data_IF_136109417515
#
_entry.id   IF_136109417515
#
_cell.length_a   1.000
_cell.length_b   1.000
_cell.length_c   1.000
_cell.angle_alpha   90.00
_cell.angle_beta   90.00
_cell.angle_gamma   90.00
#
_symmetry.space_group_name_H-M   'P 1'
#
loop_
_entity.id
_entity.type
_entity.pdbx_description
1 polymer ?
#
# COMPACT_ATOMS: atom_id res chain seq x y z
N UNK A 1 -18.30 -4.49 16.69
CA UNK A 1 -17.23 -4.18 17.02
C UNK A 1 -17.12 -2.84 17.31
N UNK A 2 -16.11 -2.16 18.27
CA UNK A 2 -15.46 -1.12 18.02
C UNK A 2 -15.13 -1.26 16.89
N UNK A 3 -15.21 0.18 16.84
CA UNK A 3 -14.35 0.96 15.43
C UNK A 3 -13.04 0.92 15.07
N UNK A 4 -12.04 0.47 14.27
CA UNK A 4 -10.99 0.43 14.62
C UNK A 4 -10.38 1.92 14.36
N UNK A 5 -9.33 2.40 15.24
CA UNK A 5 -8.25 3.46 15.01
C UNK A 5 -7.55 3.55 14.37
N UNK A 6 -7.05 4.23 14.05
CA UNK A 6 -5.57 4.39 12.65
C UNK A 6 -4.38 4.58 13.73
N UNK A 7 -4.47 4.26 15.08
CA UNK A 7 -3.10 3.60 15.51
C UNK A 7 -3.14 2.45 16.02
N UNK A 8 -4.44 1.58 16.11
CA UNK A 8 -4.61 0.01 15.54
C UNK A 8 -3.99 -0.29 14.55
N UNK A 9 -4.01 0.48 13.39
CA UNK A 9 -3.53 -0.10 12.08
C UNK A 9 -2.05 -0.03 11.92
N UNK A 10 -1.66 1.09 12.75
CA UNK A 10 0.16 1.36 13.13
C UNK A 10 0.30 0.02 13.88
N UNK A 11 0.91 -1.08 13.14
CA UNK A 11 2.03 -2.51 14.09
C UNK A 11 2.84 -1.65 15.07
N UNK A 12 2.56 -2.15 16.49
CA UNK A 12 3.99 -2.04 17.49
C UNK A 12 4.80 -2.58 16.90
N UNK A 13 4.59 -4.28 15.99
CA UNK A 13 5.81 -5.11 15.91
C UNK A 13 6.32 -5.39 14.88
N UNK A 14 6.17 -4.31 13.59
CA UNK A 14 6.37 -4.45 12.02
C UNK A 14 6.15 -5.54 11.61
N UNK A 15 4.93 -6.43 12.17
CA UNK A 15 4.40 -7.64 11.49
C UNK A 15 2.88 -7.24 10.73
N UNK A 16 2.70 -6.26 10.99
CA UNK A 16 0.97 -5.73 10.58
C UNK A 16 1.67 -5.15 9.06
N UNK A 17 0.89 -5.48 8.12
CA UNK A 17 1.03 -5.84 6.72
C UNK A 17 -0.65 -4.92 6.37
N UNK A 18 -0.59 -3.97 5.38
CA UNK A 18 -1.81 -3.56 4.64
C UNK A 18 -2.00 -3.34 3.30
N UNK A 19 -3.17 -4.26 2.72
CA UNK A 19 -3.21 -4.32 1.54
C UNK A 19 -4.71 -3.19 1.20
N UNK A 20 -4.22 -2.96 0.52
CA UNK A 20 -5.49 -2.02 -0.48
C UNK A 20 -5.96 -2.49 -1.77
N UNK A 21 -7.11 -3.03 -1.89
CA UNK A 21 -7.56 -3.65 -2.88
C UNK A 21 -9.12 -3.53 -3.44
N UNK A 22 -9.46 -4.45 -4.65
CA UNK A 22 -10.82 -3.60 -5.05
C UNK A 22 -11.03 -5.17 -6.15
N UNK A 23 -12.13 -5.29 -6.80
CA UNK A 23 -12.14 -6.42 -7.88
C UNK A 23 -11.30 -6.14 -9.22
N UNK A 24 -11.11 -5.57 -9.58
CA UNK A 24 -9.55 -5.12 -10.38
C UNK A 24 -8.41 -4.99 -10.18
N UNK A 25 -8.35 -5.22 -9.07
CA UNK A 25 -6.61 -5.59 -8.48
C UNK A 25 -6.06 -6.70 -9.07
N UNK A 26 -4.60 -7.11 -9.75
CA UNK A 26 -4.35 -7.87 -9.96
C UNK A 26 -4.20 -9.47 -9.27
N UNK A 27 -4.72 -9.08 -7.93
CA UNK A 27 -4.80 -10.10 -7.00
C UNK A 27 -5.64 -10.00 -5.97
N UNK A 28 -6.92 -9.89 -6.16
CA UNK A 28 -8.58 -9.59 -5.36
C UNK A 28 -8.09 -10.74 -4.06
N UNK A 29 -8.89 -10.30 -3.32
CA UNK A 29 -9.48 -11.17 -2.22
C UNK A 29 -10.74 -12.02 -2.47
N UNK A 30 -10.07 -13.26 -3.15
CA UNK A 30 -11.77 -14.55 -3.68
C UNK A 30 -12.02 -14.95 -2.39
N UNK A 31 -13.04 -14.90 -1.02
CA UNK A 31 -13.35 -16.06 -0.45
C UNK A 31 -13.91 -17.02 -1.07
N UNK A 32 -13.42 -18.01 -0.85
CA UNK A 32 -13.40 -19.39 -1.42
C UNK A 32 -14.84 -20.22 -0.81
N UNK A 33 -14.77 -19.83 0.53
CA UNK A 33 -15.90 -19.99 1.48
C UNK A 33 -15.20 -21.48 1.98
N UNK A 34 -13.77 -21.62 2.07
CA UNK A 34 -12.83 -22.64 2.82
C UNK A 34 -11.64 -21.93 3.37
N UNK A 35 -11.62 -21.57 4.78
CA UNK A 35 -10.10 -20.78 5.41
C UNK A 35 -8.97 -21.94 4.57
N UNK A 36 -8.56 -22.58 4.23
CA UNK A 36 -7.81 -23.52 3.57
C UNK A 36 -7.43 -22.87 2.17
N UNK A 37 -8.61 -22.37 1.64
CA UNK A 37 -8.13 -22.11 -0.19
C UNK A 37 -8.23 -20.83 -0.20
N UNK A 38 -9.27 -20.49 0.68
CA UNK A 38 -9.01 -18.77 1.11
C UNK A 38 -8.34 -18.04 0.76
N UNK A 39 -7.81 -16.75 -0.04
CA UNK A 39 -6.32 -15.92 0.69
C UNK A 39 -6.25 -14.55 -0.86
N UNK A 40 -5.25 -14.44 -0.42
CA UNK A 40 -4.93 -13.13 -1.88
C UNK A 40 -3.78 -14.51 -2.77
N UNK A 41 -3.98 -14.54 -4.08
CA UNK A 41 -3.30 -14.92 -4.73
C UNK A 41 -2.62 -14.15 -5.98
N UNK A 42 -1.33 -14.00 -6.28
CA UNK A 42 -0.56 -13.72 -7.60
C UNK A 42 -1.64 -14.42 -8.72
N UNK A 43 -1.12 -13.91 -10.02
CA UNK A 43 -1.81 -13.80 -11.35
C UNK A 43 -0.98 -15.93 -11.62
N UNK A 44 -0.24 -15.70 -11.00
CA UNK A 44 0.65 -17.36 -11.13
C UNK A 44 -0.25 -18.36 -10.63
N UNK A 45 -1.18 -18.91 -11.70
CA UNK A 45 -1.87 -19.96 -11.19
C UNK A 45 -1.47 -21.14 -10.59
N UNK A 46 0.12 -21.25 -10.77
CA UNK A 46 0.54 -22.86 -9.93
C UNK A 46 0.90 -22.07 -8.69
N UNK A 47 1.14 -20.60 -8.25
CA UNK A 47 1.06 -20.62 -6.63
C UNK A 47 -0.19 -20.54 -6.14
N UNK A 48 -1.25 -20.16 -6.92
CA UNK A 48 -2.71 -19.83 -6.79
C UNK A 48 -2.99 -21.51 -5.78
N UNK A 49 -2.83 -22.46 -6.54
CA UNK A 49 -3.18 -23.84 -5.93
C UNK A 49 -2.23 -23.99 -4.74
N UNK A 50 -1.46 -23.64 -4.18
CA UNK A 50 -1.11 -24.37 -3.53
C UNK A 50 -1.50 -23.79 -1.87
N UNK A 51 -1.58 -25.45 -1.22
CA UNK A 51 -1.87 -25.09 0.17
C UNK A 51 -1.20 -24.58 1.14
N UNK A 52 -1.01 -23.81 2.74
CA UNK A 52 -0.48 -23.74 3.02
C UNK A 52 0.87 -24.44 3.05
N UNK A 53 0.76 -26.12 3.41
CA UNK A 53 1.70 -27.10 4.07
C UNK A 53 2.61 -27.15 2.52
N UNK A 54 2.13 -27.45 1.36
CA UNK A 54 2.94 -27.56 0.39
C UNK A 54 3.65 -25.85 -0.34
N UNK A 55 3.11 -24.85 0.65
CA UNK A 55 3.97 -23.66 0.35
C UNK A 55 4.89 -23.45 1.10
N UNK A 56 4.66 -23.85 2.86
CA UNK A 56 6.21 -24.09 3.69
C UNK A 56 6.81 -25.03 3.14
N UNK A 57 6.30 -26.32 2.55
CA UNK A 57 7.43 -27.22 2.41
C UNK A 57 8.94 -26.89 0.84
N UNK A 58 7.79 -25.98 -0.05
CA UNK A 58 8.54 -25.79 -1.01
C UNK A 58 9.53 -24.50 -0.43
N UNK A 59 9.24 -23.52 0.51
CA UNK A 59 9.58 -22.46 0.99
C UNK A 59 10.80 -22.94 1.65
N UNK A 60 10.75 -23.72 2.53
CA UNK A 60 11.95 -24.57 3.27
C UNK A 60 12.28 -25.57 2.71
N UNK A 61 11.89 -26.30 1.42
CA UNK A 61 13.05 -26.78 0.60
C UNK A 61 14.42 -25.82 -0.26
N UNK A 62 13.34 -24.89 -0.67
CA UNK A 62 14.19 -23.46 -1.40
C UNK A 62 15.38 -23.39 -0.22
N UNK A 63 15.01 -22.91 0.90
CA UNK A 63 15.76 -22.13 2.27
C UNK A 63 15.95 -23.17 3.01
N UNK A 64 17.22 -23.83 4.03
CA UNK A 64 16.99 -24.53 5.14
C UNK A 64 17.58 -23.67 6.42
N UNK A 65 17.48 -22.57 5.90
CA UNK A 65 17.28 -21.30 7.25
C UNK A 65 15.39 -21.05 7.29
N UNK A 66 15.48 -21.09 8.71
CA UNK A 66 13.91 -20.25 8.92
C UNK A 66 13.76 -18.79 9.34
N UNK A 67 13.28 -18.53 9.12
CA UNK A 67 12.59 -16.58 9.04
C UNK A 67 13.10 -15.69 7.46
N UNK A 68 12.68 -14.68 7.46
CA UNK A 68 12.26 -13.95 6.08
C UNK A 68 13.15 -14.30 5.13
N UNK A 69 12.90 -14.20 3.92
CA UNK A 69 13.83 -13.86 2.58
C UNK A 69 14.29 -12.52 2.50
N UNK A 70 15.54 -12.75 3.16
CA UNK A 70 16.40 -11.76 3.70
C UNK A 70 17.60 -12.17 3.20
N UNK A 71 18.24 -12.56 2.82
CA UNK A 71 19.04 -13.33 2.38
C UNK A 71 18.71 -13.18 0.74
N UNK A 72 20.38 -12.83 -0.16
CA UNK A 72 19.84 -12.34 -1.44
C UNK A 72 20.35 -12.78 -2.73
N UNK A 73 20.50 -14.57 -2.50
CA UNK A 73 20.68 -15.32 -3.04
C UNK A 73 19.23 -15.95 -4.39
N UNK A 74 18.09 -15.11 -4.14
CA UNK A 74 17.18 -14.79 -5.01
C UNK A 74 17.73 -14.65 -6.81
N UNK A 75 17.64 -15.51 -6.86
CA UNK A 75 18.30 -15.56 -8.30
C UNK A 75 17.99 -14.51 -9.10
N UNK A 76 18.35 -14.01 -10.23
CA UNK A 76 18.53 -12.81 -11.32
C UNK A 76 17.35 -12.49 -11.73
N UNK A 77 16.56 -13.33 -11.85
CA UNK A 77 15.02 -13.88 -12.72
C UNK A 77 14.22 -13.52 -11.83
N UNK A 78 14.14 -13.84 -9.84
CA UNK A 78 13.13 -12.90 -8.98
C UNK A 78 13.97 -11.20 -8.82
N UNK A 79 14.59 -11.35 -8.99
CA UNK A 79 15.10 -9.58 -8.75
C UNK A 79 14.46 -8.92 -9.67
N UNK A 80 14.61 -9.12 -11.33
CA UNK A 80 13.84 -8.84 -12.31
C UNK A 80 12.31 -8.51 -11.59
N UNK A 81 11.62 -9.93 -11.22
CA UNK A 81 10.27 -10.17 -11.41
C UNK A 81 9.64 -9.16 -10.29
N UNK A 82 10.35 -8.89 -9.34
CA UNK A 82 10.37 -7.43 -8.37
C UNK A 82 10.32 -6.55 -9.33
N UNK A 83 11.41 -6.00 -9.66
CA UNK A 83 11.38 -4.90 -10.42
C UNK A 83 10.15 -4.66 -11.43
N UNK A 84 10.06 -5.56 -12.24
CA UNK A 84 8.96 -5.47 -13.23
C UNK A 84 7.66 -5.11 -12.51
N UNK A 85 7.09 -5.79 -11.33
CA UNK A 85 6.41 -5.93 -10.22
C UNK A 85 6.13 -4.18 -9.90
N UNK A 86 7.09 -3.45 -9.17
CA UNK A 86 7.13 -2.18 -8.89
C UNK A 86 7.09 -1.13 -9.41
N UNK A 87 7.39 -1.28 -11.17
CA UNK A 87 7.19 -0.50 -12.21
C UNK A 87 5.70 -0.55 -12.85
N UNK A 88 5.49 -1.78 -12.96
CA UNK A 88 4.42 -2.48 -13.31
C UNK A 88 4.43 -2.06 -14.82
N UNK A 89 5.61 -2.95 -15.53
CA UNK A 89 5.94 -3.26 -16.84
C UNK A 89 7.25 -4.07 -16.91
N UNK A 90 7.76 -4.32 -17.56
CA UNK A 90 8.44 -5.40 -18.40
C UNK A 90 9.78 -4.41 -18.79
N UNK A 91 10.95 -4.78 -17.56
CA UNK A 91 11.95 -3.26 -18.33
C UNK A 91 13.01 -4.87 -18.25
N UNK A 92 14.02 -4.91 -19.57
CA UNK A 92 14.83 -5.82 -19.81
C UNK A 92 15.97 -5.01 -19.46
N UNK A 93 16.55 -5.90 -18.25
CA UNK A 93 17.66 -5.15 -17.43
C UNK A 93 18.46 -6.15 -18.05
N UNK A 94 18.58 -7.38 -17.75
CA UNK A 94 19.28 -8.57 -18.65
C UNK A 94 19.13 -8.33 -20.41
N UNK A 95 20.09 -8.62 -21.22
CA UNK A 95 19.65 -9.34 -22.54
C UNK A 95 19.32 -10.41 -22.44
N UNK A 96 18.47 -10.80 -22.83
CA UNK A 96 18.51 -12.24 -23.27
C UNK A 96 17.52 -12.81 -21.98
N UNK A 97 16.97 -12.20 -21.06
CA UNK A 97 15.98 -12.89 -20.05
C UNK A 97 14.64 -11.74 -20.57
N UNK A 98 13.88 -12.73 -21.34
CA UNK A 98 12.66 -12.26 -21.57
C UNK A 98 11.57 -13.02 -20.90
N UNK A 99 11.17 -12.67 -19.41
CA UNK A 99 10.03 -13.66 -18.89
C UNK A 99 8.85 -12.78 -20.26
N UNK A 100 8.34 -13.92 -20.23
CA UNK A 100 6.60 -13.87 -20.73
C UNK A 100 6.12 -12.72 -19.44
N UNK A 101 5.24 -11.97 -19.90
CA UNK A 101 4.08 -11.07 -18.79
C UNK A 101 3.44 -12.22 -17.83
N UNK A 102 3.90 -12.79 -17.63
CA UNK A 102 2.86 -14.00 -16.74
C UNK A 102 3.13 -13.19 -15.07
N UNK A 103 2.12 -12.43 -15.22
CA UNK A 103 0.82 -12.40 -14.33
C UNK A 103 2.15 -12.26 -12.91
N UNK A 104 2.67 -11.60 -12.10
CA UNK A 104 3.47 -10.87 -11.61
C UNK A 104 2.96 -11.83 -10.03
N UNK A 105 4.10 -13.12 -9.70
CA UNK A 105 3.86 -13.87 -8.54
C UNK A 105 3.72 -12.68 -7.19
N UNK A 106 3.69 -11.53 -7.01
CA UNK A 106 3.89 -10.58 -5.94
C UNK A 106 2.53 -9.77 -5.85
N UNK A 107 2.19 -9.95 -4.25
CA UNK A 107 1.25 -9.48 -3.74
C UNK A 107 1.75 -7.74 -3.07
N UNK A 108 1.96 -6.65 -3.44
CA UNK A 108 1.86 -5.85 -2.85
C UNK A 108 1.15 -5.66 -1.51
N UNK A 109 2.18 -5.21 -0.10
CA UNK A 109 1.30 -4.26 0.77
C UNK A 109 1.92 -3.44 1.13
N UNK A 110 1.87 -3.28 2.34
CA UNK A 110 2.60 -1.64 3.27
C UNK A 110 2.60 -2.06 4.69
N UNK A 111 3.05 -1.50 5.65
CA UNK A 111 3.43 -1.37 6.77
C UNK A 111 2.71 0.25 7.06
N UNK A 112 2.80 1.15 6.25
CA UNK A 112 2.23 2.08 6.04
C UNK A 112 0.73 2.81 6.08
N UNK A 113 0.04 3.22 6.92
CA UNK A 113 -0.95 3.18 7.55
C UNK A 113 -1.73 4.42 6.61
N UNK A 114 -0.55 6.00 6.66
CA UNK A 114 -1.02 6.54 5.75
C UNK A 114 -0.93 6.38 4.15
N UNK A 115 0.02 5.72 4.11
CA UNK A 115 -0.21 5.34 2.10
C UNK A 115 -1.14 4.81 2.24
N UNK A 116 -1.58 3.49 2.76
CA UNK A 116 -3.20 2.61 3.26
C UNK A 116 -4.18 3.59 2.91
N UNK A 117 -4.30 4.76 3.57
CA UNK A 117 -5.37 5.63 3.61
C UNK A 117 -5.08 6.41 2.40
N UNK A 118 -4.26 6.96 1.82
CA UNK A 118 -4.16 8.02 0.65
C UNK A 118 -4.28 7.00 -0.72
N UNK A 119 -4.15 5.67 -0.90
CA UNK A 119 -4.05 4.80 -1.67
C UNK A 119 -6.14 4.60 -1.98
N UNK A 120 -6.27 4.30 -0.53
CA UNK A 120 -8.00 3.88 -0.79
C UNK A 120 -8.52 5.34 -1.20
N UNK A 121 -8.24 6.60 -0.66
CA UNK A 121 -9.12 7.75 -1.19
C UNK A 121 -8.62 7.94 -2.48
N UNK A 122 -7.32 7.67 -3.10
CA UNK A 122 -6.97 8.20 -4.36
C UNK A 122 -7.72 7.21 -5.30
N UNK A 123 -8.04 5.70 -5.36
CA UNK A 123 -9.37 5.03 -6.21
C UNK A 123 -10.46 5.15 -5.84
N UNK A 124 -10.97 5.72 -4.73
CA UNK A 124 -12.28 6.55 -4.62
C UNK A 124 -12.33 7.81 -4.80
N UNK A 125 -11.64 8.62 -5.34
CA UNK A 125 -11.42 9.85 -6.07
C UNK A 125 -11.84 9.42 -8.04
N UNK A 126 -12.95 10.43 -8.26
CA UNK A 126 -13.19 10.39 -10.06
C UNK A 126 -11.97 10.68 -10.33
N UNK A 127 -11.92 9.86 -11.61
CA UNK A 127 -10.33 10.23 -12.43
C UNK A 127 -11.10 11.46 -13.20
N UNK A 128 -9.40 12.00 -12.87
CA UNK A 128 -9.31 13.44 -13.46
C UNK A 128 -10.05 13.48 -14.88
N UNK A 129 -11.22 14.59 -15.05
CA UNK A 129 -11.70 14.59 -15.98
C UNK A 129 -11.26 15.56 -17.16
N UNK A 130 -10.78 15.00 -18.73
CA UNK A 130 -9.96 15.33 -19.50
C UNK A 130 -10.44 16.74 -19.82
N UNK A 131 -9.72 17.78 -19.97
CA UNK A 131 -10.45 19.01 -20.20
C UNK A 131 -10.81 19.08 -20.97
N UNK A 132 -10.41 18.09 -22.31
CA UNK A 132 -11.26 18.12 -23.70
C UNK A 132 -12.20 16.97 -24.26
N UNK A 133 -12.59 16.27 -23.27
CA UNK A 133 -13.00 15.13 -23.76
C UNK A 133 -14.89 15.20 -23.23
N UNK A 134 -15.59 16.06 -23.75
CA UNK A 134 -16.89 15.70 -24.10
C UNK A 134 -17.33 14.81 -24.57
N UNK A 135 -16.35 13.57 -24.38
CA UNK A 135 -17.67 11.93 -24.52
C UNK A 135 -18.12 11.15 -22.94
N UNK A 136 -19.07 10.63 -23.62
CA UNK A 136 -19.95 10.27 -22.56
C UNK A 136 -18.95 9.08 -21.38
N UNK A 137 -19.36 9.51 -20.39
CA UNK A 137 -18.58 9.01 -18.92
C UNK A 137 -18.04 7.25 -18.88
N UNK A 138 -16.83 7.34 -19.08
CA UNK A 138 -16.03 6.13 -18.91
C UNK A 138 -16.65 5.50 -17.39
N UNK A 139 -17.39 4.23 -17.32
CA UNK A 139 -17.76 3.72 -15.52
C UNK A 139 -16.96 4.40 -14.50
N UNK A 140 -18.04 4.50 -13.45
CA UNK A 140 -17.54 5.36 -12.46
C UNK A 140 -16.68 4.73 -11.68
N UNK A 141 -15.85 5.50 -10.79
CA UNK A 141 -14.89 5.48 -10.28
C UNK A 141 -15.09 3.97 -9.36
N UNK A 142 -14.21 3.12 -8.55
CA UNK A 142 -14.44 1.97 -7.79
C UNK A 142 -15.55 2.14 -6.73
N UNK A 143 -16.30 1.69 -6.86
CA UNK A 143 -17.52 1.90 -5.83
C UNK A 143 -17.02 1.05 -4.13
N UNK A 144 -16.46 0.19 -4.34
CA UNK A 144 -15.69 -0.36 -3.25
C UNK A 144 -14.52 -0.46 -3.33
N UNK A 145 -13.86 0.08 -2.32
CA UNK A 145 -12.04 -0.19 -1.81
C UNK A 145 -12.18 -0.69 -0.86
N UNK A 146 -11.56 -1.94 -0.70
CA UNK A 146 -10.81 -2.86 0.50
C UNK A 146 -9.69 -2.67 1.31
N UNK A 147 -9.86 -2.70 2.11
CA UNK A 147 -8.36 -2.67 2.97
C UNK A 147 -8.42 -4.06 4.33
N UNK A 148 -7.58 -4.86 3.73
CA UNK A 148 -6.75 -5.85 4.24
C UNK A 148 -5.84 -5.84 5.18
N UNK A 149 -5.89 -5.93 6.34
CA UNK A 149 -5.47 -5.69 7.48
C UNK A 149 -4.78 -7.76 7.55
N UNK A 150 -3.24 -7.72 7.51
CA UNK A 150 -2.49 -8.95 7.29
C UNK A 150 -1.51 -8.87 8.43
N UNK A 151 -1.73 -10.43 9.41
CA UNK A 151 -0.89 -10.47 10.31
C UNK A 151 -0.06 -12.12 9.67
N UNK A 152 1.31 -11.97 9.20
CA UNK A 152 1.74 -13.22 8.40
C UNK A 152 1.99 -14.76 9.51
N UNK A 153 1.81 -15.75 8.99
CA UNK A 153 1.87 -16.60 9.86
C UNK A 153 3.19 -17.32 9.37
N UNK A 154 3.07 -17.75 8.14
CA UNK A 154 3.90 -18.52 7.79
C UNK A 154 4.14 -18.03 5.88
N UNK A 155 3.82 -17.05 5.60
CA UNK A 155 4.02 -16.27 4.54
C UNK A 155 5.32 -15.96 4.29
N UNK A 156 5.90 -16.20 3.00
CA UNK A 156 7.33 -15.47 2.15
C UNK A 156 6.81 -14.19 1.75
N UNK A 157 7.58 -12.85 2.41
CA UNK A 157 7.21 -11.57 2.03
C UNK A 157 8.53 -11.07 2.19
N UNK A 158 8.73 -10.30 1.32
CA UNK A 158 10.26 -9.43 0.82
C UNK A 158 10.05 -8.13 0.90
N UNK A 159 11.08 -7.24 1.31
CA UNK A 159 11.07 -5.56 1.13
C UNK A 159 11.91 -5.36 -0.01
N UNK A 160 11.53 -4.94 -1.41
CA UNK A 160 12.05 -4.56 -2.40
C UNK A 160 13.33 -3.69 -2.48
N UNK A 161 13.04 -3.12 -1.09
CA UNK A 161 14.08 -1.83 -1.40
C UNK A 161 15.52 -2.56 -1.31
N UNK A 162 16.14 -3.64 -0.55
CA UNK A 162 17.60 -4.05 -0.64
C UNK A 162 17.28 -4.80 -2.65
N UNK A 163 16.60 -5.58 -2.80
CA UNK A 163 16.84 -5.54 -4.42
C UNK A 163 17.10 -5.04 -4.70
N UNK A 164 16.00 -3.65 -4.87
CA UNK A 164 15.87 -2.33 -6.10
C UNK A 164 18.42 -1.86 -5.45
N UNK A 165 18.05 -2.28 -4.41
CA UNK A 165 19.52 -1.26 -4.10
C UNK A 165 20.58 -2.29 -4.78
N UNK A 166 20.48 -3.69 -4.82
CA UNK A 166 21.47 -4.90 -5.22
C UNK A 166 21.43 -4.33 -6.46
N UNK A 167 20.56 -4.18 -7.31
CA UNK A 167 20.72 -4.33 -8.41
C UNK A 167 20.62 -2.99 -8.85
N UNK A 168 20.89 -2.00 -8.30
CA UNK A 168 21.63 -0.66 -8.59
C UNK A 168 23.33 -0.92 -8.27
N UNK A 169 23.95 -1.79 -6.98
CA UNK A 169 25.51 -1.74 -7.40
C UNK A 169 25.64 -2.90 -7.86
N UNK A 170 25.25 -4.14 -8.49
CA UNK A 170 25.72 -5.07 -9.38
C UNK A 170 25.46 -4.37 -10.81
N UNK A 171 26.45 -3.43 -10.78
CA UNK A 171 27.53 -2.96 -12.56
C UNK A 171 28.26 -4.11 -12.45
N UNK A 172 28.22 -4.62 -13.62
CA UNK A 172 28.74 -5.58 -14.21
C UNK A 172 29.94 -5.20 -14.11
N UNK A 173 31.07 -5.77 -13.16
CA UNK A 173 32.09 -5.37 -12.55
C UNK A 173 33.24 -5.85 -13.70
N UNK A 174 32.56 -6.65 -15.23
CA UNK A 174 33.39 -7.33 -15.86
C UNK A 174 33.50 -7.14 -17.39
N UNK A 175 32.46 -5.79 -17.88
CA UNK A 175 32.09 -5.57 -18.96
C UNK A 175 31.59 -4.06 -19.45
N UNK A 176 31.99 -3.15 -18.55
CA UNK A 176 31.71 -0.93 -18.98
C UNK A 176 30.49 -1.28 -19.30
N UNK A 177 29.16 -1.90 -19.38
CA UNK A 177 27.95 -1.87 -19.53
C UNK A 177 27.43 -0.25 -19.30
N UNK A 178 27.67 0.88 -19.24
CA UNK A 178 26.72 1.73 -18.83
C UNK A 178 24.91 1.70 -18.49
N UNK A 179 24.58 1.53 -17.70
CA UNK A 179 23.26 1.05 -17.93
C UNK A 179 22.29 2.46 -18.41
N UNK A 180 21.50 1.82 -19.37
CA UNK A 180 20.82 2.99 -20.21
C UNK A 180 19.87 4.10 -19.52
N UNK A 181 19.52 5.18 -19.90
CA UNK A 181 18.72 6.09 -19.08
C UNK A 181 17.59 5.61 -19.00
N UNK A 182 17.00 4.69 -19.43
CA UNK A 182 15.71 4.19 -19.08
C UNK A 182 15.57 3.31 -17.84
N UNK A 183 16.72 2.47 -18.01
CA UNK A 183 17.01 2.22 -16.96
C UNK A 183 17.21 2.14 -16.18
N UNK A 184 17.87 3.32 -15.53
CA UNK A 184 18.32 4.26 -14.47
C UNK A 184 16.83 4.84 -14.20
N UNK A 185 16.21 5.72 -14.73
CA UNK A 185 14.73 5.94 -14.21
C UNK A 185 13.85 4.81 -13.57
N UNK A 186 13.92 3.66 -14.52
CA UNK A 186 12.65 2.76 -13.91
C UNK A 186 13.63 2.20 -12.17
N UNK A 187 14.66 2.11 -11.81
CA UNK A 187 15.05 1.79 -11.03
C UNK A 187 14.99 2.98 -9.41
N UNK A 188 15.25 4.04 -10.39
CA UNK A 188 14.66 5.24 -8.85
C UNK A 188 13.23 5.54 -9.07
N UNK A 189 12.90 4.98 -10.02
CA UNK A 189 10.78 5.01 -9.99
C UNK A 189 10.31 3.48 -9.02
N UNK A 190 11.05 2.61 -9.22
CA UNK A 190 10.96 1.66 -8.38
C UNK A 190 11.43 1.94 -6.46
N UNK A 191 12.69 2.16 -6.42
CA UNK A 191 13.44 2.51 -5.03
C UNK A 191 12.30 3.44 -4.61
N UNK A 192 12.02 4.93 -4.98
CA UNK A 192 11.05 5.98 -4.80
C UNK A 192 9.87 5.28 -4.12
N UNK A 193 9.37 4.22 -4.92
CA UNK A 193 7.57 3.67 -5.17
C UNK A 193 7.75 2.84 -3.52
N UNK A 194 8.70 1.62 -3.62
CA UNK A 194 8.89 0.57 -2.88
C UNK A 194 9.38 1.65 -1.18
N UNK A 195 10.19 2.81 -1.13
CA UNK A 195 10.70 3.52 -0.38
C UNK A 195 9.15 4.53 0.46
N UNK A 196 8.57 4.86 -0.49
CA UNK A 196 7.52 5.95 0.12
C UNK A 196 6.76 5.38 0.74
N UNK A 197 5.89 4.07 -0.14
CA UNK A 197 4.85 3.34 0.45
C UNK A 197 5.76 2.28 1.90
N UNK A 198 6.79 1.93 2.44
CA UNK A 198 7.09 1.07 2.96
C UNK A 198 6.58 -0.35 2.45
N UNK A 199 6.34 -0.59 0.95
CA UNK A 199 6.31 -1.84 0.59
C UNK A 199 6.75 -2.89 1.14
N UNK A 200 5.91 -3.86 0.93
CA UNK A 200 5.79 -5.14 0.84
C UNK A 200 5.77 -5.87 0.53
N UNK A 201 6.42 -7.00 -0.31
CA UNK A 201 6.21 -8.16 -1.25
C UNK A 201 5.87 -9.23 -0.72
N UNK A 202 4.35 -9.89 -1.09
CA UNK A 202 4.26 -11.52 -0.62
C UNK A 202 4.44 -12.13 -1.57
N UNK A 203 5.19 -13.33 -1.56
CA UNK A 203 5.64 -14.17 -2.64
C UNK A 203 4.36 -15.36 -3.22
N UNK A 204 3.59 -15.10 -4.01
CA UNK A 204 2.77 -16.45 -4.60
C UNK A 204 1.37 -16.54 -3.88
N UNK A 205 1.02 -16.24 -2.50
CA UNK A 205 -0.18 -16.07 -1.54
C UNK A 205 -0.25 -15.11 -0.16
N UNK A 206 -0.87 -14.39 0.03
CA UNK A 206 -1.45 -14.32 0.98
C UNK A 206 -2.63 -15.49 2.11
N UNK A 207 -2.94 -16.19 3.06
CA UNK A 207 -3.59 -17.23 3.12
C UNK A 207 -4.78 -16.28 3.77
N UNK A 208 -6.16 -16.58 4.10
CA UNK A 208 -7.16 -16.46 4.43
C UNK A 208 -6.91 -16.01 6.21
N UNK A 209 -6.12 -17.23 6.91
CA UNK A 209 -6.13 -17.05 8.46
C UNK A 209 -5.04 -15.85 8.63
N UNK A 210 -3.93 -15.23 7.86
CA UNK A 210 -3.25 -13.75 8.18
C UNK A 210 -4.26 -13.07 7.79
N UNK A 211 -5.52 -12.92 7.54
CA UNK A 211 -5.90 -11.88 7.33
C UNK A 211 -7.12 -11.58 8.56
N UNK A 212 -7.07 -10.56 9.48
CA UNK A 212 -7.56 -10.42 10.71
C UNK A 212 -8.51 -9.93 10.54
N UNK A 213 -8.92 -8.62 9.90
CA UNK A 213 -9.87 -8.10 9.29
C UNK A 213 -9.96 -7.26 7.84
N UNK A 214 -10.85 -7.27 7.49
CA UNK A 214 -10.85 -6.28 6.21
C UNK A 214 -12.36 -5.29 6.14
N UNK A 215 -11.67 -4.49 6.00
CA UNK A 215 -12.76 -2.98 5.58
C UNK A 215 -13.77 -2.97 4.36
N UNK A 216 -14.79 -2.15 3.76
CA UNK A 216 -14.94 -1.74 2.86
C UNK A 216 -15.10 -0.26 3.04
N UNK A 217 -14.29 -0.18 2.10
CA UNK A 217 -14.30 1.55 1.59
C UNK A 217 -15.32 2.30 0.59
N UNK A 218 -16.24 3.22 0.62
CA UNK A 218 -16.93 3.78 -0.50
C UNK A 218 -16.36 5.12 -0.10
N UNK A 219 -16.48 5.97 -1.32
CA UNK A 219 -16.84 7.27 -1.35
C UNK A 219 -18.41 8.08 -0.93
N UNK A 220 -19.18 7.28 -0.92
CA UNK A 220 -20.90 7.30 -0.36
C UNK A 220 -20.72 7.03 1.14
N UNK A 221 -19.93 6.19 1.71
CA UNK A 221 -20.19 5.91 3.00
C UNK A 221 -20.29 6.99 3.95
N UNK A 222 -21.50 7.94 4.19
CA UNK A 222 -21.74 8.79 5.30
C UNK A 222 -20.82 9.88 5.70
N UNK A 223 -21.04 10.75 6.51
CA UNK A 223 -20.71 11.93 7.69
C UNK A 223 -19.11 11.24 7.87
N UNK A 224 -18.41 12.01 7.98
CA UNK A 224 -17.03 11.66 8.84
C UNK A 224 -17.40 10.65 9.56
N UNK A 225 -18.33 10.30 10.46
CA UNK A 225 -18.42 9.32 11.47
C UNK A 225 -18.97 7.62 10.92
N UNK A 226 -19.07 7.79 9.33
CA UNK A 226 -19.09 6.75 8.58
C UNK A 226 -18.06 5.53 8.44
N UNK A 227 -16.88 6.64 7.78
CA UNK A 227 -15.24 5.61 7.81
C UNK A 227 -15.39 4.69 8.30
N UNK A 228 -14.50 3.28 8.10
CA UNK A 228 -14.48 2.39 8.89
C UNK A 228 -13.47 2.23 10.27
N UNK A 229 -12.94 3.08 9.86
CA UNK A 229 -11.74 3.67 10.97
C UNK A 229 -11.06 5.21 10.93
N UNK A 230 -11.60 4.97 12.21
CA UNK A 230 -11.40 6.51 12.87
C UNK A 230 -9.98 7.46 12.59
N UNK A 231 -10.07 7.79 11.48
CA UNK A 231 -8.74 8.87 10.94
C UNK A 231 -8.58 9.80 12.24
N UNK A 232 -7.46 10.52 12.31
CA UNK A 232 -6.94 11.33 13.17
C UNK A 232 -7.53 13.11 12.32
N UNK A 233 -8.07 13.90 13.53
CA UNK A 233 -8.15 15.03 13.07
C UNK A 233 -7.43 15.92 11.92
N UNK A 234 -5.94 15.83 11.97
CA UNK A 234 -5.25 16.24 10.95
C UNK A 234 -4.94 15.66 9.71
N UNK A 235 -5.83 14.74 9.36
CA UNK A 235 -6.20 14.18 8.00
C UNK A 235 -7.12 14.88 7.12
N UNK A 236 -7.91 16.15 8.09
CA UNK A 236 -9.05 16.57 7.24
C UNK A 236 -8.94 18.09 7.61
N UNK A 237 -9.56 18.49 6.41
CA UNK A 237 -9.84 20.29 6.11
C UNK A 237 -10.47 20.40 7.12
N UNK A 238 -10.48 21.92 7.85
CA UNK A 238 -11.37 22.72 8.73
C UNK A 238 -11.71 24.26 8.05
N UNK A 239 -12.87 24.28 8.22
CA UNK A 239 -13.74 23.93 8.22
C UNK A 239 -14.68 23.15 7.04
N UNK A 240 -15.22 21.83 7.75
CA UNK A 240 -15.63 21.11 6.56
C UNK A 240 -16.88 21.66 5.85
N UNK A 241 -17.14 21.35 4.25
CA UNK A 241 -18.14 22.01 3.68
C UNK A 241 -19.92 21.07 4.27
N UNK A 242 -20.67 21.50 3.95
CA UNK A 242 -21.85 20.78 4.08
C UNK A 242 -21.95 19.88 2.25
N UNK A 243 -22.37 18.48 2.81
CA UNK A 243 -22.07 17.92 1.55
C UNK A 243 -20.81 17.16 1.25
N UNK A 244 -19.53 17.74 1.97
CA UNK A 244 -18.37 16.96 1.32
C UNK A 244 -18.19 15.08 1.96
N UNK A 245 -18.06 14.75 1.19
CA UNK A 245 -17.52 13.13 1.41
C UNK A 245 -16.50 13.37 2.33
N UNK A 246 -16.22 11.68 2.86
CA UNK A 246 -14.77 12.13 3.81
C UNK A 246 -13.80 12.16 3.06
N UNK A 247 -13.45 11.74 1.33
CA UNK A 247 -12.95 12.12 1.11
C UNK A 247 -12.59 13.63 0.03
N UNK A 248 -13.40 14.00 -0.01
CA UNK A 248 -13.22 15.34 -0.16
C UNK A 248 -12.85 16.74 1.13
N UNK A 249 -13.15 16.21 2.20
CA UNK A 249 -12.97 16.51 3.35
C UNK A 249 -10.77 16.09 3.95
N UNK A 250 -10.45 15.62 2.87
CA UNK A 250 -9.16 15.09 3.42
C UNK A 250 -8.17 16.72 3.37
N UNK A 251 -7.17 16.60 3.74
CA UNK A 251 -6.18 17.81 3.61
C UNK A 251 -5.53 17.66 2.43
N UNK A 252 -5.35 16.58 2.10
CA UNK A 252 -4.90 16.60 0.26
C UNK A 252 -6.00 16.21 -0.67
N UNK A 253 -6.12 17.11 -1.77
CA UNK A 253 -6.65 15.96 -3.21
C UNK A 253 -5.77 14.87 -3.69
N UNK A 254 -7.00 13.82 -3.16
CA UNK A 254 -6.09 12.40 -3.62
C UNK A 254 -5.64 12.58 -5.30
N UNK A 255 -6.75 13.32 -6.48
CA UNK A 255 -6.92 12.56 -8.03
C UNK A 255 -5.64 14.11 -8.09
N UNK A 256 -5.11 14.67 -7.67
CA UNK A 256 -3.57 16.02 -7.73
C UNK A 256 -2.32 15.47 -6.98
N UNK A 257 -2.88 15.22 -5.26
CA UNK A 257 -1.03 15.14 -5.43
C UNK A 257 -0.90 14.21 -5.12
N UNK A 258 0.65 13.59 -5.37
CA UNK A 258 1.71 12.39 -5.04
C UNK A 258 1.47 12.03 -3.27
N UNK A 259 1.87 11.19 -3.30
CA UNK A 259 1.79 10.56 -1.99
C UNK A 259 3.08 11.47 -1.45
N UNK A 260 3.93 12.11 -1.54
CA UNK A 260 4.75 12.73 -0.39
C UNK A 260 4.51 14.16 -0.33
N UNK A 261 3.87 14.92 -1.62
CA UNK A 261 2.41 16.09 -1.17
C UNK A 261 1.82 16.24 -0.12
N UNK A 262 1.02 14.84 -0.35
CA UNK A 262 -0.12 14.47 0.61
C UNK A 262 0.38 14.35 2.01
N UNK A 263 1.75 13.75 2.66
CA UNK A 263 2.57 13.63 3.82
C UNK A 263 2.85 15.19 4.30
N UNK A 264 3.57 15.97 3.09
CA UNK A 264 3.99 17.30 3.48
C UNK A 264 2.21 17.92 4.26
N UNK A 265 1.50 18.01 3.51
CA UNK A 265 0.22 18.62 3.99
C UNK A 265 -0.14 17.95 4.95
N UNK A 266 -0.83 16.84 5.09
CA UNK A 266 -0.73 16.51 6.57
C UNK A 266 0.45 16.78 7.60
N UNK A 267 1.14 16.62 7.90
CA UNK A 267 2.16 17.20 8.63
C UNK A 267 2.06 18.65 8.85
N UNK A 268 1.64 19.65 8.12
CA UNK A 268 1.63 20.69 8.08
C UNK A 268 0.27 21.32 8.85
N UNK A 269 -0.68 20.04 8.44
CA UNK A 269 -2.06 20.30 8.78
C UNK A 269 -2.17 19.93 10.34
N UNK A 270 -0.96 18.83 10.94
CA UNK A 270 -0.95 18.48 12.17
C UNK A 270 -0.43 19.33 13.22
N UNK A 271 0.67 20.30 12.64
CA UNK A 271 1.69 21.26 13.50
C UNK A 271 0.21 22.26 13.67
N UNK A 272 -0.55 22.63 12.67
CA UNK A 272 -1.77 23.18 13.01
C UNK A 272 -2.83 22.92 13.51
N UNK A 273 -3.30 21.64 13.83
CA UNK A 273 -4.25 21.52 14.91
C UNK A 273 -3.76 21.35 16.58
N UNK A 274 -2.67 21.24 16.24
CA UNK A 274 -2.04 20.61 17.91
C UNK A 274 -1.82 22.24 18.26
N UNK A 275 -1.40 23.28 17.77
CA UNK A 275 -1.05 24.97 17.78
C UNK A 275 -2.45 25.36 18.51
N UNK A 276 -3.94 25.19 17.94
CA UNK A 276 -4.94 25.23 17.74
C UNK A 276 -5.21 24.83 19.32
N UNK A 277 -4.83 23.29 19.38
CA UNK A 277 -5.64 22.38 20.96
C UNK A 277 -4.94 23.62 21.84
N UNK A 278 -3.53 23.71 21.82
CA UNK A 278 -2.80 24.47 22.87
C UNK A 278 -3.01 25.76 23.07
N UNK A 279 -3.66 26.46 22.25
CA UNK A 279 -4.30 27.97 22.42
C UNK A 279 -6.09 27.86 22.83
N UNK A 280 -6.86 26.38 22.91
CA UNK A 280 -7.66 26.52 23.54
C UNK A 280 -7.60 26.14 25.04
N UNK A 281 -6.84 25.48 25.25
CA UNK A 281 -6.44 25.09 26.61
C UNK A 281 -5.78 26.00 27.57
N UNK A 282 -5.20 26.70 26.52
CA UNK A 282 -4.51 28.18 27.31
C UNK A 282 -5.92 28.95 27.71
N UNK A 283 -6.62 29.36 26.22
CA UNK A 283 -8.02 30.57 26.76
C UNK A 283 -8.80 29.91 28.20
N UNK A 284 -9.24 28.18 27.94
CA UNK A 284 -10.21 27.59 28.95
C UNK A 284 -9.45 27.62 30.51
N UNK A 285 -8.16 27.79 30.15
CA UNK A 285 -6.88 27.74 31.88
C UNK A 285 -7.54 29.67 32.20
N UNK A 286 -6.89 30.36 31.64
CA UNK A 286 -7.59 31.70 31.61
C UNK A 286 -8.74 32.15 32.31
N UNK A 287 -9.67 31.60 31.72
CA UNK A 287 -11.25 31.78 31.69
C UNK A 287 -11.84 31.27 33.18
N UNK A 288 -11.24 29.73 33.65
CA UNK A 288 -11.00 29.23 34.61
C UNK A 288 -10.34 30.01 35.79
N UNK A 289 -9.44 30.72 35.43
CA UNK A 289 -8.05 31.61 36.53
C UNK A 289 -9.38 33.23 36.79
N UNK A 290 -10.11 33.42 35.76
CA UNK A 290 -10.71 34.80 36.30
C UNK A 290 -12.11 34.18 36.67
N UNK A 291 -13.22 33.21 36.86
CA UNK A 291 -13.64 32.98 37.37
C UNK A 291 -13.34 31.96 38.90
N UNK A 292 -12.54 32.07 39.12
CA UNK A 292 -12.04 31.49 40.41
C UNK A 292 -12.02 32.98 41.70
N UNK A 293 -11.58 34.54 41.16
CA UNK A 293 -10.93 36.02 41.41
C UNK A 293 -12.61 36.55 41.80
#
# INVERSE_FOLDING_TARGET
MPKPTFATLTPPNNRTFLRVHSSSSASPLRWTGDPATSGFSALNTNLALLTPTAYTAAMERSHPDPLPWTGWDIGLHTAHSVLDHLIRRAVPLVPGVHAADDASPWISTTSNPTWAVWEIARRLSPPPVPVHAFVVAAPAAEELVELAVIVPTVEAHLDPLPVVRSLWRDRGDGDGGKRTGNQRSALQHAEFGARACDETLFYGRVFAQSIIANYEFTREVGSRGDIPIDLPEHFFRHPLRAGDSWVDALVWRPDVHSFPQALDLLESNRRRVQQNQRQRVAATAVEQAVLRR
#
